data_IF_483507315578
#
_entry.id   IF_483507315578
#
_cell.length_a   1.000
_cell.length_b   1.000
_cell.length_c   1.000
_cell.angle_alpha   90.00
_cell.angle_beta   90.00
_cell.angle_gamma   90.00
#
_symmetry.space_group_name_H-M   'P 1'
#
loop_
_entity.id
_entity.type
_entity.pdbx_description
1 polymer ?
#
# COMPACT_ATOMS: atom_id res chain seq x y z
N UNK A 1 18.54 9.73 -6.71
CA UNK A 1 19.88 8.95 -5.97
C UNK A 1 19.59 8.20 -5.15
N UNK A 2 21.45 7.52 -4.56
CA UNK A 2 20.54 6.44 -4.13
C UNK A 2 20.15 5.78 -2.64
N UNK A 3 20.18 7.05 -1.81
CA UNK A 3 19.88 7.50 -0.63
C UNK A 3 18.07 8.22 -0.34
N UNK A 4 17.47 8.25 -1.58
CA UNK A 4 16.57 8.86 -1.30
C UNK A 4 15.51 8.20 -0.77
N UNK A 5 15.16 8.43 0.98
CA UNK A 5 13.94 7.51 1.60
C UNK A 5 13.04 8.41 1.46
N UNK A 6 11.92 8.05 1.77
CA UNK A 6 10.39 7.98 1.97
C UNK A 6 9.57 7.95 2.97
N UNK A 7 9.36 9.20 3.72
CA UNK A 7 8.48 9.03 5.49
C UNK A 7 7.10 8.47 4.96
N UNK A 8 6.48 7.83 5.38
CA UNK A 8 5.22 6.86 5.29
C UNK A 8 4.38 8.23 6.08
N UNK A 9 3.22 8.05 5.75
CA UNK A 9 2.31 8.50 6.19
C UNK A 9 1.28 8.11 6.64
N UNK A 10 0.36 8.06 7.25
CA UNK A 10 -1.15 8.44 8.23
C UNK A 10 -1.64 8.74 8.05
N UNK A 11 -3.32 8.34 8.04
CA UNK A 11 -4.73 8.86 7.86
C UNK A 11 -4.79 10.14 9.39
N UNK A 12 -4.52 8.96 10.37
CA UNK A 12 -4.49 9.55 11.53
C UNK A 12 -2.89 10.78 11.75
N UNK A 13 -2.76 12.05 11.56
CA UNK A 13 -1.99 12.63 12.16
C UNK A 13 -1.11 12.50 13.25
N UNK A 14 -1.48 11.80 14.36
CA UNK A 14 -1.26 11.52 15.76
C UNK A 14 -0.14 10.67 15.73
N UNK A 15 0.06 9.66 14.67
CA UNK A 15 0.19 8.75 14.71
C UNK A 15 2.09 8.63 14.29
N UNK A 16 2.91 8.44 14.27
CA UNK A 16 4.57 7.92 14.12
C UNK A 16 4.39 7.26 13.14
N UNK A 17 5.43 7.55 11.74
CA UNK A 17 5.61 6.71 10.72
C UNK A 17 6.90 6.47 10.73
N UNK A 18 7.31 5.43 10.03
CA UNK A 18 8.41 4.80 9.78
C UNK A 18 8.83 5.71 8.34
N UNK A 19 10.51 5.69 8.39
CA UNK A 19 11.10 5.95 6.62
C UNK A 19 11.93 5.15 6.64
N UNK A 20 11.11 4.70 5.22
CA UNK A 20 11.55 3.47 4.48
C UNK A 20 12.90 4.14 3.10
N UNK A 21 13.49 3.48 2.59
CA UNK A 21 14.50 3.22 1.34
C UNK A 21 13.37 3.67 0.17
N UNK A 22 13.70 4.42 -0.67
CA UNK A 22 12.40 4.97 -1.84
C UNK A 22 12.69 3.53 -2.83
N UNK A 23 13.49 2.75 -2.95
CA UNK A 23 13.49 1.79 -3.65
C UNK A 23 12.50 0.60 -2.55
N UNK A 24 12.27 0.51 -1.95
CA UNK A 24 11.55 -0.49 -1.60
C UNK A 24 10.24 0.20 -1.29
N UNK A 25 10.37 1.60 -1.28
CA UNK A 25 8.60 2.32 -1.04
C UNK A 25 8.04 2.03 -2.68
N UNK A 26 9.16 2.27 -3.34
CA UNK A 26 8.72 2.14 -4.82
C UNK A 26 7.70 0.73 -5.64
N UNK A 27 8.43 -0.48 -5.05
CA UNK A 27 8.14 -1.78 -5.63
C UNK A 27 6.74 -2.05 -4.63
N UNK A 28 6.77 -1.81 -3.10
CA UNK A 28 5.67 -1.70 -2.44
C UNK A 28 4.07 -1.07 -2.84
N UNK A 29 4.83 -0.08 -3.63
CA UNK A 29 3.58 0.79 -4.00
C UNK A 29 2.85 0.12 -4.99
N UNK A 30 3.92 -0.51 -5.69
CA UNK A 30 3.34 -0.95 -7.36
C UNK A 30 2.60 -2.19 -7.26
N UNK A 31 3.31 -2.84 -6.51
CA UNK A 31 2.55 -3.97 -5.77
C UNK A 31 1.02 -4.15 -5.42
N UNK A 32 1.47 -3.06 -4.51
CA UNK A 32 -0.35 -2.73 -4.08
C UNK A 32 -1.16 -2.21 -4.72
N UNK A 33 -0.77 -1.29 -5.68
CA UNK A 33 -1.44 -0.65 -6.72
C UNK A 33 -2.10 -1.76 -7.81
N UNK A 34 -1.54 -3.05 -8.02
CA UNK A 34 -1.42 -3.92 -8.96
C UNK A 34 -2.37 -4.86 -8.42
N UNK A 35 -2.31 -5.18 -7.13
CA UNK A 35 -3.33 -5.88 -6.10
C UNK A 35 -5.06 -5.24 -6.15
N UNK A 36 -5.19 -3.98 -5.71
CA UNK A 36 -6.18 -3.49 -5.41
C UNK A 36 -6.75 -2.91 -6.73
N UNK A 37 -8.25 -3.29 -7.11
CA UNK A 37 -9.05 -3.27 -7.79
C UNK A 37 -9.32 -1.46 -7.90
N UNK A 38 -9.48 -0.57 -9.42
CA UNK A 38 -10.27 0.48 -9.38
C UNK A 38 -11.85 0.70 -9.27
N UNK A 39 -11.90 -0.23 -9.46
CA UNK A 39 -13.85 -0.56 -8.79
C UNK A 39 -14.20 -0.81 -8.38
N UNK A 40 -15.37 -0.46 -7.60
CA UNK A 40 -16.15 -1.29 -6.73
C UNK A 40 -16.73 -2.33 -7.11
N UNK A 41 -16.64 -3.78 -6.06
CA UNK A 41 -16.83 -3.02 -4.63
C UNK A 41 -15.36 -3.52 -4.25
N UNK A 42 -14.43 -3.49 -4.83
CA UNK A 42 -13.07 -3.33 -4.06
C UNK A 42 -12.39 -4.86 -3.90
N UNK A 43 -11.44 -4.33 -3.03
CA UNK A 43 -10.69 -5.96 -2.57
C UNK A 43 -11.20 -5.56 -0.81
N UNK A 44 -11.43 -6.79 -0.39
CA UNK A 44 -11.27 -6.94 0.93
C UNK A 44 -10.46 -6.84 2.02
N UNK A 45 -10.43 -6.39 3.08
CA UNK A 45 -8.75 -5.89 3.75
C UNK A 45 -8.43 -7.52 4.09
N UNK A 46 -8.97 -8.62 4.50
CA UNK A 46 -8.12 -9.94 4.42
C UNK A 46 -7.54 -10.49 3.09
N UNK A 47 -8.62 -10.32 1.98
CA UNK A 47 -7.98 -10.96 0.95
C UNK A 47 -6.66 -9.90 0.00
N UNK A 48 -6.71 -8.37 0.23
CA UNK A 48 -5.35 -7.58 0.00
C UNK A 48 -4.56 -8.05 0.86
N UNK A 49 -4.50 -8.25 2.04
CA UNK A 49 -3.30 -8.57 3.37
C UNK A 49 -2.90 -9.85 2.70
N UNK A 50 -3.59 -10.95 2.40
CA UNK A 50 -3.35 -12.55 2.05
C UNK A 50 -2.50 -12.18 0.71
N UNK A 51 -3.38 -11.22 -0.37
CA UNK A 51 -2.29 -11.17 -2.12
C UNK A 51 -1.45 -10.26 -1.66
N UNK A 52 -1.22 -9.64 -0.74
CA UNK A 52 0.70 -8.85 -0.69
C UNK A 52 1.54 -9.66 0.04
N UNK A 53 0.93 -10.67 0.82
CA UNK A 53 2.21 -11.64 1.43
C UNK A 53 2.28 -12.47 0.23
N UNK A 54 1.81 -12.92 -1.04
CA UNK A 54 2.28 -14.01 -1.70
C UNK A 54 2.62 -13.05 -2.25
N UNK A 55 2.65 -11.98 -2.96
CA UNK A 55 3.03 -11.18 -4.21
C UNK A 55 4.26 -10.76 -4.00
N UNK A 56 4.25 -9.58 -2.99
CA UNK A 56 5.44 -8.86 -2.93
C UNK A 56 6.67 -9.73 -2.55
N UNK A 57 6.61 -10.64 -1.84
CA UNK A 57 8.43 -11.61 -1.63
C UNK A 57 8.39 -11.83 -3.30
N UNK A 58 7.60 -11.91 -3.95
CA UNK A 58 8.14 -12.26 -5.32
C UNK A 58 7.94 -10.83 -6.42
N UNK A 59 7.75 -10.20 -5.78
CA UNK A 59 8.72 -8.91 -6.75
C UNK A 59 9.51 -8.41 -7.43
N UNK A 60 9.86 -8.09 -8.30
CA UNK A 60 11.57 -7.22 -8.60
C UNK A 60 11.40 -6.77 -7.74
N UNK A 61 13.07 -6.38 -7.35
CA UNK A 61 13.51 -5.31 -6.41
C UNK A 61 13.04 -5.56 -4.86
N UNK A 62 12.60 -6.65 -4.49
CA UNK A 62 12.11 -6.70 -2.63
C UNK A 62 13.18 -7.38 -2.38
N UNK A 63 13.39 -6.98 -1.35
CA UNK A 63 14.09 -7.62 -0.25
C UNK A 63 13.57 -8.73 0.40
N UNK A 64 14.23 -9.77 0.28
CA UNK A 64 13.62 -11.30 1.13
C UNK A 64 13.85 -10.83 2.57
N UNK A 65 14.02 -10.27 3.27
CA UNK A 65 14.96 -9.92 4.72
C UNK A 65 13.71 -9.16 5.23
N UNK A 66 12.49 -8.33 4.35
CA UNK A 66 11.34 -7.01 4.88
C UNK A 66 10.48 -8.02 4.93
N UNK A 67 9.77 -7.60 5.80
CA UNK A 67 8.18 -8.59 6.36
C UNK A 67 7.37 -7.74 5.22
N UNK A 68 6.37 -8.57 4.40
CA UNK A 68 5.60 -7.92 3.56
C UNK A 68 4.31 -7.81 4.09
N UNK A 69 4.64 -8.50 5.45
CA UNK A 69 2.67 -8.48 6.26
C UNK A 69 3.06 -7.09 7.12
N UNK A 70 4.33 -6.32 7.36
CA UNK A 70 4.43 -4.91 7.82
C UNK A 70 4.34 -3.98 6.67
N UNK A 71 4.84 -4.80 5.65
CA UNK A 71 4.59 -3.24 4.31
C UNK A 71 3.28 -3.45 3.64
N UNK A 72 2.37 -4.37 4.03
CA UNK A 72 1.26 -4.81 3.34
C UNK A 72 0.23 -3.53 4.07
N UNK A 73 0.31 -3.50 5.57
CA UNK A 73 -0.62 -2.76 6.45
C UNK A 73 0.06 -1.42 6.42
N UNK A 74 1.53 -1.31 6.29
CA UNK A 74 1.88 0.38 6.55
C UNK A 74 2.03 1.34 4.98
N UNK A 75 1.43 0.51 3.77
CA UNK A 75 1.46 0.57 2.90
C UNK A 75 0.20 1.41 2.29
N UNK A 76 -0.78 0.59 2.55
CA UNK A 76 -2.23 0.72 2.96
C UNK A 76 -2.83 2.03 3.79
N UNK A 77 -2.21 2.33 4.98
CA UNK A 77 -2.14 3.38 5.57
C UNK A 77 -1.39 4.91 5.12
N UNK A 78 -0.50 4.56 4.29
CA UNK A 78 0.40 5.44 3.79
C UNK A 78 -0.78 5.81 2.35
N UNK A 79 -0.68 5.34 1.86
CA UNK A 79 -1.45 5.60 0.24
C UNK A 79 -3.06 5.67 0.48
N UNK A 80 -3.73 5.61 1.52
CA UNK A 80 -4.71 6.01 2.15
C UNK A 80 -4.40 7.67 2.14
N UNK A 81 -3.51 7.99 2.94
CA UNK A 81 -3.09 9.22 3.58
C UNK A 81 -2.71 10.45 2.14
N UNK A 82 -2.32 9.54 1.30
CA UNK A 82 -1.80 10.16 -0.10
C UNK A 82 -3.15 10.45 -1.22
N UNK A 83 -4.32 9.80 -0.65
CA UNK A 83 -5.07 9.93 -1.19
C UNK A 83 -5.17 8.61 -2.84
N UNK A 84 -4.43 7.81 -2.71
CA UNK A 84 -4.33 6.87 -3.43
C UNK A 84 -5.30 5.87 -2.77
N UNK A 85 -5.30 5.29 -2.22
CA UNK A 85 -6.43 4.23 -1.95
C UNK A 85 -7.54 4.82 -0.68
N UNK A 86 -8.96 4.69 -1.30
CA UNK A 86 -9.69 4.48 -0.55
C UNK A 86 -10.55 3.46 -0.08
N UNK A 87 -11.30 3.98 1.09
CA UNK A 87 -11.74 2.00 2.36
C UNK A 87 -13.08 3.16 1.92
N UNK A 88 -13.63 1.86 1.50
CA UNK A 88 -15.23 1.78 1.33
C UNK A 88 -15.65 1.17 2.65
N UNK A 89 -16.60 2.45 3.39
CA UNK A 89 -17.05 1.80 4.30
C UNK A 89 -18.65 1.51 3.79
N UNK A 90 -19.14 0.39 3.77
CA UNK A 90 -20.15 -0.28 3.45
C UNK A 90 -20.84 -1.04 4.52
N UNK A 91 -19.91 -1.23 5.66
CA UNK A 91 -20.81 -2.02 6.52
C UNK A 91 -19.40 -2.93 6.70
N UNK A 92 -19.10 -3.95 7.37
CA UNK A 92 -18.11 -5.09 7.45
C UNK A 92 -18.50 -6.28 6.20
N UNK A 93 -17.47 -6.65 5.80
CA UNK A 93 -15.93 -6.50 5.89
C UNK A 93 -15.11 -5.23 5.05
N UNK A 94 -14.39 -4.17 6.30
CA UNK A 94 -13.76 -3.34 5.18
C UNK A 94 -13.17 -3.39 3.84
N UNK A 95 -12.85 -3.09 2.86
CA UNK A 95 -12.66 -2.71 1.71
C UNK A 95 -12.15 -1.76 1.07
N UNK A 96 -11.28 -1.77 -0.02
CA UNK A 96 -10.17 -0.77 -0.49
C UNK A 96 -10.58 -0.80 -1.83
N UNK A 97 -10.29 0.77 -2.50
CA UNK A 97 -10.66 0.38 -3.81
C UNK A 97 -9.26 1.73 -4.14
N UNK A 98 -8.50 1.18 -5.62
CA UNK A 98 -7.55 2.78 -6.12
C UNK A 98 -8.38 3.75 -6.63
N UNK A 99 -7.83 4.64 -6.43
CA UNK A 99 -8.62 6.23 -6.73
C UNK A 99 -8.16 6.78 -7.94
N UNK A 100 -8.58 7.92 -8.35
CA UNK A 100 -8.18 7.94 -9.72
C UNK A 100 -6.77 8.70 -9.38
N UNK A 101 -6.47 9.36 -8.42
CA UNK A 101 -4.78 9.92 -7.77
C UNK A 101 -3.73 8.83 -8.54
N UNK A 102 -4.39 7.70 -7.83
CA UNK A 102 -2.94 6.38 -8.00
C UNK A 102 -2.75 6.34 -9.54
N UNK A 103 -3.67 6.38 -10.48
CA UNK A 103 -3.59 6.05 -11.98
C UNK A 103 -2.31 7.32 -12.19
N UNK A 104 -2.91 8.99 -11.53
CA UNK A 104 -2.04 9.74 -12.72
C UNK A 104 -0.59 9.97 -11.82
N UNK A 105 0.00 9.03 -11.07
CA UNK A 105 1.20 8.93 -9.98
C UNK A 105 1.82 7.97 -11.34
N UNK A 106 1.53 7.75 -12.57
CA UNK A 106 2.28 6.86 -13.56
C UNK A 106 3.49 7.50 -13.90
#
# INVERSE_FOLDING_TARGET
MPDDRIQLRNPDPSKKTATIAGDTYAVARRTVLEIVPAEEPGITLNDYLAAVATKLPKARGWDPSLSASWYAMAMKLDLEARGELKRINTGPPQRLVRTASAGSQA
#
